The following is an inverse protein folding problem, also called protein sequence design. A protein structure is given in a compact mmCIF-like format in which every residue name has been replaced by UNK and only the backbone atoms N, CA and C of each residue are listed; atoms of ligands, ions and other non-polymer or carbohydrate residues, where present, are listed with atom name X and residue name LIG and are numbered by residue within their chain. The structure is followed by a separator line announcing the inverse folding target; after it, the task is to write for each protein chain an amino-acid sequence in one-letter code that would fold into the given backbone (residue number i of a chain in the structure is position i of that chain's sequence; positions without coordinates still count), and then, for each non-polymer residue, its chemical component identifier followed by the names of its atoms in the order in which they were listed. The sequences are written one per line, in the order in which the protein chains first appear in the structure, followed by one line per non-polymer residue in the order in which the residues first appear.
data_IF_877257892360
#
_entry.id   IF_877257892360
#
_cell.length_a   1.000
_cell.length_b   1.000
_cell.length_c   1.000
_cell.angle_alpha   90.00
_cell.angle_beta   90.00
_cell.angle_gamma   90.00
#
_symmetry.space_group_name_H-M   'P 1'
#
loop_
_entity.id
_entity.type
_entity.pdbx_description
1 polymer ?
#
# COMPACT_ATOMS: atom_id res chain seq x y z
N UNK A 1 5.21 -22.46 13.93
CA UNK A 1 4.61 -21.76 12.21
C UNK A 1 2.73 -21.81 12.14
N UNK A 2 2.44 -23.22 12.71
CA UNK A 2 1.35 -24.01 12.32
C UNK A 2 0.11 -22.79 13.32
N UNK A 3 0.42 -22.46 14.51
CA UNK A 3 -0.59 -21.82 15.42
C UNK A 3 -0.62 -20.23 14.31
N UNK A 4 0.23 -19.90 13.99
CA UNK A 4 0.69 -18.46 13.45
C UNK A 4 -0.54 -18.54 12.32
N UNK A 5 -0.37 -19.18 11.32
CA UNK A 5 -1.10 -19.52 10.04
C UNK A 5 -2.46 -19.96 10.72
N UNK A 6 -2.82 -20.66 11.49
CA UNK A 6 -4.42 -20.64 12.12
C UNK A 6 -5.41 -19.62 12.70
N UNK A 7 -3.74 -18.60 13.38
CA UNK A 7 -4.34 -17.64 14.11
C UNK A 7 -4.90 -16.18 12.56
N UNK A 8 -3.71 -16.19 11.48
CA UNK A 8 -4.06 -15.17 10.45
C UNK A 8 -5.12 -15.55 9.93
N UNK A 9 -5.62 -16.81 9.37
CA UNK A 9 -6.60 -17.43 8.67
C UNK A 9 -8.36 -16.87 9.52
N UNK A 10 -7.87 -16.94 10.79
CA UNK A 10 -9.16 -15.90 11.45
C UNK A 10 -8.99 -14.85 11.51
N UNK A 11 -8.26 -13.97 11.31
CA UNK A 11 -7.83 -12.59 11.33
C UNK A 11 -8.41 -12.37 9.71
N UNK A 12 -8.15 -12.95 8.36
CA UNK A 12 -8.84 -12.66 7.46
C UNK A 12 -10.14 -13.34 6.68
N UNK A 13 -10.42 -14.30 7.70
CA UNK A 13 -11.85 -14.94 7.69
C UNK A 13 -12.88 -13.20 7.71
N UNK A 14 -12.34 -12.74 8.91
CA UNK A 14 -13.34 -12.12 9.56
C UNK A 14 -13.30 -10.65 8.52
N UNK A 15 -12.17 -10.52 8.63
CA UNK A 15 -11.89 -9.04 8.25
C UNK A 15 -12.76 -9.46 6.16
N UNK A 16 -12.67 -10.45 5.57
CA UNK A 16 -12.93 -10.88 4.09
C UNK A 16 -14.69 -10.22 4.33
N UNK A 17 -15.51 -10.79 5.19
CA UNK A 17 -16.62 -10.12 5.46
C UNK A 17 -16.89 -8.83 5.90
N UNK A 18 -16.81 -7.86 5.92
CA UNK A 18 -16.46 -6.43 6.33
C UNK A 18 -17.28 -5.76 5.04
N UNK A 19 -16.65 -5.92 3.78
CA UNK A 19 -17.41 -4.91 3.00
C UNK A 19 -18.19 -5.30 2.16
N UNK A 20 -19.35 -4.64 1.98
CA UNK A 20 -20.74 -5.06 0.91
C UNK A 20 -19.92 -5.82 -0.20
N UNK A 21 -20.85 -6.59 -0.23
CA UNK A 21 -21.41 -7.44 -1.83
C UNK A 21 -22.66 -7.62 -1.68
N UNK A 22 -23.23 -7.96 -3.37
CA UNK A 22 -24.19 -8.65 -3.38
C UNK A 22 -25.74 -9.17 -2.40
N UNK A 23 -24.97 -9.00 -0.99
CA UNK A 23 -25.89 -9.85 -0.21
C UNK A 23 -26.53 -8.29 0.08
N UNK A 24 -25.94 -7.10 0.02
CA UNK A 24 -26.99 -6.36 0.74
C UNK A 24 -25.89 -5.72 2.15
N UNK A 25 -25.36 -6.49 2.73
CA UNK A 25 -24.47 -6.10 4.12
C UNK A 25 -23.04 -6.23 3.85
N UNK A 26 -22.76 -4.58 4.79
CA UNK A 26 -21.41 -4.52 5.14
C UNK A 26 -21.03 -3.08 4.69
N UNK A 27 -19.98 -2.71 4.28
CA UNK A 27 -19.07 -1.15 4.44
C UNK A 27 -19.31 -0.69 2.85
N UNK A 28 -19.23 0.00 2.12
CA UNK A 28 -19.05 0.94 1.14
C UNK A 28 -18.03 1.14 1.38
N UNK A 29 -16.74 1.44 0.88
CA UNK A 29 -15.70 1.89 0.77
C UNK A 29 -15.76 3.42 0.60
N UNK A 30 -16.32 3.43 -0.51
CA UNK A 30 -16.56 4.80 -1.33
C UNK A 30 -17.18 5.96 0.20
N UNK A 31 -18.13 5.38 1.20
CA UNK A 31 -19.01 5.86 1.95
C UNK A 31 -18.05 5.92 2.91
N UNK A 32 -17.36 4.99 3.31
CA UNK A 32 -16.39 5.49 4.57
C UNK A 32 -15.13 5.98 4.34
N UNK A 33 -14.60 6.37 3.31
CA UNK A 33 -13.89 7.30 2.53
C UNK A 33 -14.45 9.04 2.64
N UNK A 34 -15.46 9.00 1.86
CA UNK A 34 -16.34 9.99 1.81
C UNK A 34 -16.67 10.55 3.30
N UNK A 35 -17.25 9.83 4.38
CA UNK A 35 -17.21 10.10 5.61
C UNK A 35 -16.43 11.09 6.52
N UNK A 36 -15.30 9.98 6.37
CA UNK A 36 -13.64 10.13 7.23
C UNK A 36 -13.24 11.55 6.78
N UNK A 37 -13.45 12.72 7.62
CA UNK A 37 -12.99 13.93 7.07
C UNK A 37 -12.13 13.94 8.65
N UNK A 38 -10.43 14.53 8.01
CA UNK A 38 -9.77 14.38 9.24
C UNK A 38 -9.73 15.43 10.24
N UNK A 39 -9.66 14.86 11.26
CA UNK A 39 -9.51 15.55 12.74
C UNK A 39 -8.17 17.08 12.53
N UNK A 40 -8.59 18.76 11.76
CA UNK A 40 -7.98 19.44 11.68
C UNK A 40 -8.46 19.80 10.29
N UNK A 41 -8.34 21.45 10.41
CA UNK A 41 -8.73 22.46 9.07
C UNK A 41 -7.55 22.01 8.27
N UNK A 42 -6.46 21.39 8.07
CA UNK A 42 -5.36 21.47 7.43
C UNK A 42 -5.35 20.85 6.35
N UNK A 43 -6.29 19.96 5.85
CA UNK A 43 -6.09 19.10 4.68
C UNK A 43 -7.47 18.77 3.81
N UNK A 44 -8.30 19.81 3.54
CA UNK A 44 -9.27 20.33 2.97
C UNK A 44 -10.68 19.23 2.95
N UNK A 45 -11.06 19.12 2.09
CA UNK A 45 -12.00 18.42 1.72
C UNK A 45 -11.50 16.74 2.14
N UNK A 46 -10.64 16.54 2.85
CA UNK A 46 -10.14 15.41 3.06
C UNK A 46 -10.47 14.04 1.95
N UNK A 47 -10.42 12.95 2.17
CA UNK A 47 -10.71 12.02 1.24
C UNK A 47 -11.53 11.75 0.60
N UNK A 48 -12.43 12.79 0.16
CA UNK A 48 -13.08 12.92 -0.97
C UNK A 48 -13.01 12.48 -2.26
N UNK A 49 -13.36 12.10 -3.20
CA UNK A 49 -13.83 11.67 -4.00
C UNK A 49 -12.25 10.49 -4.63
N UNK A 50 -11.11 9.98 -3.59
CA UNK A 50 -10.16 9.13 -3.69
C UNK A 50 -10.58 8.01 -3.87
N UNK A 51 -11.65 7.70 -3.92
CA UNK A 51 -12.23 6.17 -4.35
C UNK A 51 -12.33 6.49 -5.49
N UNK A 52 -12.50 7.15 -6.34
CA UNK A 52 -12.62 7.22 -7.84
C UNK A 52 -11.61 7.30 -8.40
N UNK A 53 -10.73 8.17 -7.87
CA UNK A 53 -9.35 8.36 -8.27
C UNK A 53 -8.24 7.28 -8.57
N UNK A 54 -8.60 6.58 -7.25
CA UNK A 54 -7.91 5.08 -7.10
C UNK A 54 -8.55 4.04 -7.65
N UNK A 55 -9.94 4.03 -8.02
CA UNK A 55 -10.60 2.35 -8.95
C UNK A 55 -10.41 2.62 -10.23
N UNK A 56 -10.15 4.40 -11.08
CA UNK A 56 -10.14 4.69 -12.09
C UNK A 56 -8.67 4.23 -12.90
N UNK A 57 -7.59 4.48 -11.85
CA UNK A 57 -6.34 4.48 -12.58
C UNK A 57 -5.50 3.16 -11.95
N UNK A 58 -4.97 2.76 -12.80
CA UNK A 58 -4.45 1.22 -13.40
C UNK A 58 -3.00 1.67 -12.00
N UNK A 59 -2.31 2.66 -12.80
CA UNK A 59 -1.03 3.25 -11.90
C UNK A 59 -0.94 3.59 -10.84
N UNK A 60 -2.53 4.02 -10.44
CA UNK A 60 -2.31 4.74 -9.10
C UNK A 60 -2.49 3.13 -8.01
N UNK A 61 -3.27 2.17 -8.62
CA UNK A 61 -3.35 0.67 -8.30
C UNK A 61 -2.17 0.13 -7.91
N UNK A 62 -1.24 -0.01 -9.17
CA UNK A 62 0.11 -0.79 -9.41
C UNK A 62 0.98 0.36 -8.45
N UNK A 63 0.88 1.20 -8.43
CA UNK A 63 1.83 2.67 -7.73
C UNK A 63 1.26 2.11 -6.19
N UNK A 64 0.42 2.04 -5.35
CA UNK A 64 0.29 1.65 -3.83
C UNK A 64 0.69 -0.11 -3.58
N UNK A 65 0.48 -0.95 -5.00
CA UNK A 65 0.53 -2.43 -4.60
C UNK A 65 2.08 -2.56 -4.92
N UNK A 66 2.57 -2.09 -5.31
CA UNK A 66 4.24 -2.64 -5.59
C UNK A 66 4.93 -1.21 -4.36
N UNK A 67 4.26 -0.19 -3.18
CA UNK A 67 4.68 0.09 -2.46
C UNK A 67 4.41 -0.59 -0.99
N UNK A 68 3.30 -1.48 -1.02
CA UNK A 68 2.90 -2.26 0.11
C UNK A 68 3.52 -3.58 0.11
N UNK A 69 3.90 -4.19 -1.60
CA UNK A 69 4.95 -5.26 -1.55
C UNK A 69 6.08 -5.02 -1.02
N UNK A 70 6.70 -3.74 -1.76
CA UNK A 70 8.45 -3.20 -1.28
C UNK A 70 8.48 -3.60 0.35
N UNK A 71 8.07 -2.83 0.81
CA UNK A 71 7.70 -2.52 2.66
C UNK A 71 7.93 -4.40 3.09
N UNK A 72 7.10 -5.19 2.57
CA UNK A 72 6.36 -6.25 2.71
C UNK A 72 7.82 -7.39 2.30
N UNK A 73 8.67 -7.18 1.29
CA UNK A 73 9.54 -7.85 0.96
C UNK A 73 11.25 -7.45 1.77
N UNK A 74 11.02 -5.98 2.45
CA UNK A 74 11.90 -5.73 3.24
C UNK A 74 11.67 -6.26 4.45
N UNK A 75 10.62 -6.42 4.58
CA UNK A 75 10.26 -7.02 6.29
C UNK A 75 10.78 -8.53 6.31
N UNK A 76 10.68 -9.02 4.93
CA UNK A 76 11.01 -10.44 4.92
C UNK A 76 12.10 -10.72 5.04
N UNK A 77 12.93 -10.01 4.06
CA UNK A 77 14.49 -9.84 4.41
C UNK A 77 14.96 -9.71 6.45
N UNK A 78 14.58 -8.81 6.65
CA UNK A 78 14.93 -8.27 8.12
C UNK A 78 14.43 -9.23 8.74
N UNK A 79 13.36 -10.11 8.68
CA UNK A 79 12.72 -11.05 9.55
C UNK A 79 13.66 -12.56 9.65
N UNK A 80 13.30 -13.11 8.00
CA UNK A 80 14.41 -13.99 8.15
C UNK A 80 15.81 -14.59 8.24
N UNK A 81 16.53 -13.31 8.76
CA UNK A 81 17.79 -13.42 9.11
C UNK A 81 17.88 -13.14 10.16
N UNK A 82 17.44 -12.56 11.45
CA UNK A 82 17.00 -12.57 12.76
C UNK A 82 16.01 -13.60 13.17
N UNK A 83 14.91 -14.15 12.90
CA UNK A 83 14.07 -15.71 12.83
C UNK A 83 14.21 -16.12 11.53
N UNK A 84 15.28 -17.50 11.74
CA UNK A 84 15.22 -18.56 10.96
C UNK A 84 14.51 -19.37 11.25
N UNK A 85 13.43 -19.57 9.79
CA UNK A 85 11.90 -20.42 9.61
C UNK A 85 12.76 -21.72 8.99
N UNK A 86 13.79 -22.09 8.78
CA UNK A 86 14.16 -23.38 8.11
C UNK A 86 15.24 -23.95 9.23
N UNK A 87 15.03 -24.97 8.65
CA UNK A 87 16.18 -25.91 10.23
C UNK A 87 17.76 -26.08 8.97
N UNK A 88 18.52 -25.86 10.11
CA UNK A 88 19.98 -25.52 9.68
C UNK A 88 20.42 -24.32 8.83
N UNK A 89 19.22 -23.63 8.88
CA UNK A 89 19.40 -22.29 7.41
C UNK A 89 20.76 -21.27 8.51
N UNK A 90 20.51 -20.88 10.26
CA UNK A 90 21.08 -20.16 10.38
C UNK A 90 22.77 -20.46 10.48
N UNK A 91 23.17 -21.98 10.15
CA UNK A 91 24.74 -22.50 9.96
C UNK A 91 25.26 -22.29 8.77
N UNK A 92 24.03 -22.20 7.62
CA UNK A 92 24.73 -21.68 6.12
C UNK A 92 24.96 -19.94 6.09
N UNK A 93 25.52 -19.32 6.32
CA UNK A 93 26.31 -18.23 6.42
C UNK A 93 26.17 -17.69 5.00
N UNK A 94 26.43 -18.55 4.17
CA UNK A 94 27.15 -17.98 2.44
C UNK A 94 24.97 -17.58 2.24
N UNK A 95 24.46 -19.16 2.11
CA UNK A 95 22.68 -18.54 1.85
C UNK A 95 21.67 -17.95 2.48
N UNK A 96 22.28 -18.02 3.84
CA UNK A 96 21.97 -16.36 4.58
C UNK A 96 22.02 -15.13 4.59
N UNK A 97 23.36 -14.99 3.85
CA UNK A 97 23.62 -14.12 2.88
C UNK A 97 23.06 -13.27 1.27
N UNK A 98 23.13 -14.30 0.97
CA UNK A 98 22.49 -14.30 -0.59
C UNK A 98 21.00 -13.99 -0.40
N UNK A 99 20.28 -14.62 0.67
CA UNK A 99 18.70 -14.67 0.84
C UNK A 99 18.15 -13.05 1.26
N UNK A 100 19.26 -12.84 1.90
CA UNK A 100 18.80 -11.53 2.55
C UNK A 100 19.06 -10.09 1.79
N UNK A 101 20.74 -10.58 0.62
CA UNK A 101 21.45 -9.54 -0.38
C UNK A 101 20.38 -9.50 -1.26
N UNK A 102 19.48 -10.69 -1.90
CA UNK A 102 18.52 -11.17 -2.86
C UNK A 102 17.16 -9.85 -2.96
N UNK A 103 16.49 -10.31 -1.57
CA UNK A 103 15.48 -9.94 -0.82
C UNK A 103 15.41 -8.56 -1.23
N UNK A 104 16.70 -7.83 -0.10
CA UNK A 104 17.13 -5.95 -0.46
C UNK A 104 16.77 -5.61 -1.73
N UNK A 105 17.60 -6.18 -2.63
CA UNK A 105 17.89 -5.53 -4.18
C UNK A 105 16.42 -5.70 -4.59
N UNK A 106 15.53 -6.60 -4.38
CA UNK A 106 14.33 -6.98 -5.19
C UNK A 106 13.27 -5.52 -4.19
N UNK A 107 13.17 -5.46 -2.99
CA UNK A 107 12.54 -4.39 -2.11
C UNK A 107 12.81 -2.93 -2.91
N UNK A 108 14.10 -3.08 -2.72
CA UNK A 108 14.54 -1.59 -3.81
C UNK A 108 14.27 -1.50 -4.93
N UNK A 109 14.43 -2.40 -5.89
CA UNK A 109 13.21 -2.16 -7.60
C UNK A 109 11.94 -2.23 -7.09
N UNK A 110 11.20 -2.76 -6.75
CA UNK A 110 9.39 -2.58 -6.34
C UNK A 110 9.47 -1.15 -5.84
N UNK A 111 10.20 -1.33 -4.97
CA UNK A 111 9.68 0.50 -4.44
C UNK A 111 9.80 1.73 -5.55
N UNK A 112 11.21 1.59 -5.81
CA UNK A 112 11.52 2.73 -6.94
C UNK A 112 10.12 2.48 -8.48
N UNK A 113 10.07 1.23 -8.69
CA UNK A 113 8.83 1.30 -9.49
C UNK A 113 7.83 2.26 -8.98
N UNK A 114 7.02 1.56 -8.05
CA UNK A 114 5.71 2.20 -6.86
C UNK A 114 6.17 3.73 -7.46
N UNK A 115 7.25 4.63 -6.92
CA UNK A 115 7.49 5.78 -6.93
C UNK A 115 7.17 6.37 -8.82
N UNK A 116 7.65 5.16 -9.33
CA UNK A 116 7.74 5.53 -11.30
C UNK A 116 6.27 5.54 -11.77
N UNK A 117 5.08 4.67 -10.88
CA UNK A 117 4.26 4.42 -11.32
C UNK A 117 3.23 5.35 -10.62
N UNK A 118 3.63 5.83 -9.57
CA UNK A 118 2.73 7.30 -8.62
C UNK A 118 3.04 8.50 -9.79
N UNK A 119 4.13 8.62 -10.06
CA UNK A 119 4.19 9.94 -11.21
C UNK A 119 3.57 9.53 -12.44
N UNK A 120 3.52 8.74 -12.56
CA UNK A 120 2.94 8.15 -13.84
C UNK A 120 1.50 8.62 -14.15
N UNK A 121 0.68 8.31 -13.19
CA UNK A 121 -0.17 8.71 -12.69
C UNK A 121 -0.21 10.14 -12.63
N UNK A 122 0.65 10.93 -12.03
CA UNK A 122 0.39 12.25 -12.15
C UNK A 122 0.80 12.97 -12.72
N UNK A 123 0.69 12.50 -13.83
CA UNK A 123 1.17 13.20 -15.52
C UNK A 123 -0.44 12.68 -16.20
N UNK A 124 -0.50 11.40 -16.07
CA UNK A 124 -1.22 10.76 -17.66
C UNK A 124 -3.14 10.74 -16.65
N UNK A 125 -3.02 10.33 -15.37
CA UNK A 125 -4.57 9.89 -14.93
C UNK A 125 -5.33 10.80 -13.75
N UNK A 126 -4.29 11.75 -13.18
CA UNK A 126 -4.26 12.50 -12.14
C UNK A 126 -5.64 13.78 -12.86
N UNK A 127 -6.64 13.82 -12.30
CA UNK A 127 -7.52 14.64 -12.68
C UNK A 127 -7.97 16.08 -11.41
N UNK A 128 -7.27 17.12 -11.48
CA UNK A 128 -7.26 18.75 -10.62
C UNK A 128 -8.79 18.85 -10.43
N UNK A 129 -9.88 18.62 -11.11
CA UNK A 129 -10.69 19.29 -10.98
C UNK A 129 -11.87 17.98 -9.64
N UNK A 130 -11.97 16.81 -10.21
CA UNK A 130 -12.56 15.54 -9.23
C UNK A 130 -11.32 15.98 -7.72
N UNK A 131 -10.14 16.49 -7.82
CA UNK A 131 -9.32 16.15 -6.77
C UNK A 131 -9.63 17.42 -6.07
N UNK A 132 -9.98 18.59 -6.11
CA UNK A 132 -10.19 19.75 -5.79
C UNK A 132 -10.20 19.97 -4.24
N UNK A 133 -9.19 20.51 -3.78
CA UNK A 133 -8.96 20.93 -2.00
C UNK A 133 -9.20 19.40 -1.30
N UNK A 134 -8.99 18.06 -2.31
CA UNK A 134 -8.64 16.68 -1.28
C UNK A 134 -7.42 16.53 -0.79
N UNK A 135 -7.25 15.28 0.31
CA UNK A 135 -5.65 14.87 0.28
C UNK A 135 -4.42 15.09 -0.61
N UNK A 136 -5.01 14.82 -1.93
CA UNK A 136 -4.12 14.48 -3.22
C UNK A 136 -3.51 15.90 -3.44
N UNK A 137 -4.85 16.56 -3.85
CA UNK A 137 -4.08 18.25 -4.15
C UNK A 137 -3.34 19.35 -3.62
N UNK A 138 -3.52 18.78 -2.12
CA UNK A 138 -2.47 18.94 -0.67
C UNK A 138 -1.34 18.74 -1.41
N UNK A 139 -0.97 17.51 -1.83
CA UNK A 139 0.55 16.56 -1.91
C UNK A 139 1.10 17.29 -3.09
N UNK A 140 0.16 17.68 -3.91
CA UNK A 140 0.34 18.34 -5.24
C UNK A 140 1.21 19.70 -4.79
N UNK A 141 0.13 20.57 -4.46
CA UNK A 141 0.55 21.94 -4.35
C UNK A 141 1.87 22.25 -3.59
N UNK A 142 2.47 21.75 -2.80
CA UNK A 142 3.93 21.76 -2.39
C UNK A 142 4.70 21.39 -3.25
N UNK A 143 4.77 21.01 -4.50
CA UNK A 143 5.73 20.29 -5.35
C UNK A 143 5.67 21.47 -6.41
N UNK A 144 4.50 21.80 -6.61
CA UNK A 144 4.46 22.29 -8.67
C UNK A 144 4.56 24.03 -8.57
N UNK A 145 4.83 24.43 -7.09
CA UNK A 145 4.50 25.80 -6.51
C UNK A 145 5.62 26.50 -6.07
N UNK A 146 6.70 26.00 -6.67
CA UNK A 146 8.07 26.79 -6.40
C UNK A 146 8.63 27.28 -8.10
N UNK A 147 7.28 27.73 -8.91
CA UNK A 147 7.79 28.22 -10.43
C UNK A 147 6.18 28.92 -10.61
#
# INVERSE_FOLDING_TARGET
MAHHHLAIAFIFLVAGHMYRTNFGIGHSMKDLLDAHIPQGKRLGRGHKGLYDTINNSIHFQLGIALASLGVITSLVAQHMYSLPAYAFIAQDFTTQAALYTHHQYIAGFIMTRAFAHGAIFFIRDYNPEQNEDNVIHHLRFFYLLNK
#
